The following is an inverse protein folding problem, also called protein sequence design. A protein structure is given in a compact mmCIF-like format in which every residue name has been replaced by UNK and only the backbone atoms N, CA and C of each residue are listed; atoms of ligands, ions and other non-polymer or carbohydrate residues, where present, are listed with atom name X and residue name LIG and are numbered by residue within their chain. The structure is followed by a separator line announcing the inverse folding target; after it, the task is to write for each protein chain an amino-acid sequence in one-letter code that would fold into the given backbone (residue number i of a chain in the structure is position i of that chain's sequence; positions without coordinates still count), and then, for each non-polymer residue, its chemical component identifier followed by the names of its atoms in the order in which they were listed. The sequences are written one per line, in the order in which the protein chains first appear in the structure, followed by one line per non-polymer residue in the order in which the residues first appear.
data_IF_619232926829
#
_entry.id   IF_619232926829
#
_cell.length_a   1.000
_cell.length_b   1.000
_cell.length_c   1.000
_cell.angle_alpha   90.00
_cell.angle_beta   90.00
_cell.angle_gamma   90.00
#
_symmetry.space_group_name_H-M   'P 1'
#
loop_
_entity.id
_entity.type
_entity.pdbx_description
1 polymer ?
#
# COMPACT_ATOMS: atom_id res chain seq x y z
N UNK A 1 -2.50 -52.20 35.87
CA UNK A 1 -2.24 -51.53 34.50
C UNK A 1 -2.34 -50.19 35.70
N UNK A 2 -1.15 -49.42 36.01
CA UNK A 2 -2.04 -48.10 37.15
C UNK A 2 -2.53 -46.98 36.80
N UNK A 3 -3.72 -47.34 36.95
CA UNK A 3 -4.55 -45.58 36.49
C UNK A 3 -3.96 -44.39 36.67
N UNK A 4 -3.03 -44.11 37.35
CA UNK A 4 -2.20 -42.96 37.65
C UNK A 4 -1.95 -42.90 35.57
N UNK A 5 -1.01 -43.59 35.11
CA UNK A 5 -0.67 -43.49 33.50
C UNK A 5 -1.42 -43.60 32.66
N UNK A 6 -3.14 -43.84 32.85
CA UNK A 6 -3.68 -43.52 31.86
C UNK A 6 -4.36 -41.92 32.03
N UNK A 7 -4.72 -41.70 33.16
CA UNK A 7 -4.94 -40.43 33.59
C UNK A 7 -3.66 -39.65 33.24
N UNK A 8 -2.55 -39.30 33.23
CA UNK A 8 -1.45 -38.82 32.72
C UNK A 8 -1.39 -38.58 31.16
N UNK A 9 -1.82 -39.76 30.63
CA UNK A 9 -1.62 -39.91 28.90
C UNK A 9 -3.10 -39.18 28.35
N UNK A 10 -4.02 -38.89 29.32
CA UNK A 10 -4.97 -38.49 28.82
C UNK A 10 -4.97 -37.00 28.51
N UNK A 11 -4.16 -36.05 30.26
CA UNK A 11 -4.02 -35.13 30.36
C UNK A 11 -2.67 -34.64 29.49
N UNK A 12 -2.02 -35.30 28.77
CA UNK A 12 -1.00 -35.25 28.13
C UNK A 12 -1.52 -35.16 26.33
N UNK A 13 -2.53 -35.86 26.17
CA UNK A 13 -3.49 -35.41 24.76
C UNK A 13 -4.01 -34.13 24.67
N UNK A 14 -4.65 -33.83 25.87
CA UNK A 14 -5.54 -33.10 25.99
C UNK A 14 -4.96 -31.42 25.51
N UNK A 15 -3.50 -31.60 26.44
CA UNK A 15 -2.68 -30.56 26.30
C UNK A 15 -1.78 -30.32 24.68
N UNK A 16 -1.53 -31.87 24.45
CA UNK A 16 -1.29 -31.43 22.90
C UNK A 16 -1.84 -31.07 22.04
N UNK A 17 -3.50 -31.28 22.02
CA UNK A 17 -4.18 -30.77 21.17
C UNK A 17 -4.53 -29.44 21.31
N UNK A 18 -4.67 -28.82 22.78
CA UNK A 18 -4.62 -27.41 22.70
C UNK A 18 -3.73 -26.50 22.22
N UNK A 19 -2.16 -27.18 22.39
CA UNK A 19 -0.95 -26.66 21.76
C UNK A 19 -1.43 -26.38 20.00
N UNK A 20 -2.02 -27.76 19.37
CA UNK A 20 -2.22 -27.89 18.01
C UNK A 20 -3.10 -26.95 17.59
N UNK A 21 -4.16 -26.48 18.28
CA UNK A 21 -5.73 -25.43 18.05
C UNK A 21 -4.66 -24.28 18.55
N UNK A 22 -3.77 -23.97 19.12
CA UNK A 22 -3.36 -22.61 19.35
C UNK A 22 -2.98 -22.37 18.29
N UNK A 23 -1.62 -23.14 17.99
CA UNK A 23 -0.90 -22.93 16.83
C UNK A 23 -1.77 -22.62 15.43
N UNK A 24 -2.92 -23.36 15.03
CA UNK A 24 -3.65 -23.15 13.73
C UNK A 24 -4.58 -22.49 14.04
N UNK A 25 -4.79 -21.72 15.30
CA UNK A 25 -5.96 -20.42 15.43
C UNK A 25 -4.68 -19.03 15.30
N UNK A 26 -3.19 -19.28 15.72
CA UNK A 26 -2.61 -18.16 15.52
C UNK A 26 -2.18 -18.12 13.97
N UNK A 27 -1.84 -18.96 12.97
CA UNK A 27 -1.51 -18.95 11.93
C UNK A 27 -3.19 -18.34 10.93
N UNK A 28 -3.95 -18.81 11.37
CA UNK A 28 -5.61 -18.54 10.92
C UNK A 28 -5.02 -17.29 10.80
N UNK A 29 -5.00 -16.38 11.95
CA UNK A 29 -5.31 -14.99 12.39
C UNK A 29 -4.16 -14.27 11.56
N UNK A 30 -2.80 -14.77 11.26
CA UNK A 30 -2.02 -13.84 10.38
C UNK A 30 -2.18 -14.28 9.18
N UNK A 31 -2.85 -15.22 8.11
CA UNK A 31 -3.22 -15.37 7.26
C UNK A 31 -4.71 -14.50 6.94
N UNK A 32 -5.22 -13.93 7.77
CA UNK A 32 -6.88 -12.96 7.63
C UNK A 32 -5.70 -11.90 7.99
N UNK A 33 -5.26 -11.35 8.52
CA UNK A 33 -4.64 -9.73 8.33
C UNK A 33 -4.43 -9.95 7.17
N UNK A 34 -2.80 -11.02 6.88
CA UNK A 34 -2.02 -10.53 5.44
C UNK A 34 -3.33 -10.46 4.00
N UNK A 35 -5.04 -11.16 4.43
CA UNK A 35 -5.50 -11.32 3.31
C UNK A 35 -6.10 -10.22 3.18
N UNK A 36 -6.66 -9.24 3.71
CA UNK A 36 -7.44 -7.91 4.20
C UNK A 36 -6.05 -7.39 3.84
N UNK A 37 -4.80 -7.10 4.25
CA UNK A 37 -3.66 -6.02 4.15
C UNK A 37 -3.96 -6.27 2.26
N UNK A 38 -3.44 -7.80 1.72
CA UNK A 38 -3.33 -7.97 0.28
C UNK A 38 -4.67 -6.94 -0.17
N UNK A 39 -5.98 -7.12 -0.29
CA UNK A 39 -7.28 -6.40 -0.57
C UNK A 39 -6.74 -5.08 -0.72
N UNK A 40 -6.62 -4.46 0.37
CA UNK A 40 -6.48 -2.98 1.05
C UNK A 40 -5.59 -2.44 -0.08
N UNK A 41 -4.42 -2.70 0.14
CA UNK A 41 -3.37 -2.81 -1.02
C UNK A 41 -3.44 -2.88 -2.32
N UNK A 42 -4.05 -3.67 -2.72
CA UNK A 42 -4.13 -4.25 -3.72
C UNK A 42 -5.29 -3.46 -4.98
N UNK A 43 -6.35 -2.90 -3.77
CA UNK A 43 -8.03 -2.19 -4.24
C UNK A 43 -6.82 -0.53 -4.10
N UNK A 44 -6.27 0.00 -3.24
CA UNK A 44 -5.57 1.43 -3.23
C UNK A 44 -4.65 1.33 -3.94
N UNK A 45 -4.34 0.17 -4.86
CA UNK A 45 -2.71 0.64 -5.79
C UNK A 45 -3.92 0.53 -6.93
N UNK A 46 -4.27 -0.47 -7.45
CA UNK A 46 -5.30 -0.61 -8.28
C UNK A 46 -6.38 1.10 -8.78
N UNK A 47 -7.02 1.38 -7.47
CA UNK A 47 -7.49 2.80 -7.45
C UNK A 47 -6.42 4.12 -8.12
N UNK A 48 -5.28 4.14 -7.19
CA UNK A 48 -4.55 5.20 -7.43
C UNK A 48 -3.91 4.79 -8.95
N UNK A 49 -3.41 3.57 -9.44
CA UNK A 49 -2.94 3.26 -10.77
C UNK A 49 -3.86 3.69 -11.49
N UNK A 50 -5.31 3.35 -11.57
CA UNK A 50 -6.40 4.02 -12.56
C UNK A 50 -6.80 5.59 -12.60
N UNK A 51 -6.48 6.13 -10.91
CA UNK A 51 -6.70 7.83 -11.30
C UNK A 51 -5.66 8.15 -11.93
N UNK A 52 -4.64 7.98 -12.09
CA UNK A 52 -3.48 8.76 -12.46
C UNK A 52 -3.35 8.62 -13.45
N UNK A 53 -4.00 6.76 -13.90
CA UNK A 53 -3.88 6.68 -15.74
C UNK A 53 -5.19 8.39 -15.77
N UNK A 54 -6.27 8.35 -15.91
CA UNK A 54 -7.52 8.84 -16.14
C UNK A 54 -6.63 10.28 -16.16
N UNK A 55 -6.49 10.44 -14.79
CA UNK A 55 -5.87 12.11 -14.42
C UNK A 55 -4.88 12.51 -16.23
N UNK A 56 -3.73 11.43 -16.07
CA UNK A 56 -3.17 11.47 -17.15
C UNK A 56 -3.55 11.67 -18.81
N UNK A 57 -4.77 10.96 -18.94
CA UNK A 57 -5.49 10.92 -20.47
C UNK A 57 -6.44 12.54 -20.30
N UNK A 58 -7.36 12.59 -19.18
CA UNK A 58 -8.34 13.77 -19.22
C UNK A 58 -7.34 15.16 -19.03
N UNK A 59 -6.15 15.49 -18.48
CA UNK A 59 -5.07 16.27 -18.73
C UNK A 59 -4.05 16.61 -19.40
N UNK A 60 -4.53 15.36 -20.81
CA UNK A 60 -3.82 15.34 -21.84
C UNK A 60 -2.25 15.70 -21.66
N UNK A 61 -1.03 14.79 -20.62
CA UNK A 61 0.51 14.71 -21.27
C UNK A 61 0.72 15.72 -20.22
N UNK A 62 0.37 16.72 -19.41
CA UNK A 62 0.45 17.38 -18.49
C UNK A 62 1.62 16.97 -17.80
N UNK A 63 2.89 17.11 -17.44
CA UNK A 63 3.65 16.78 -16.33
C UNK A 63 2.67 17.61 -14.73
N UNK A 64 2.62 16.49 -14.20
CA UNK A 64 2.09 16.93 -12.89
C UNK A 64 3.01 18.24 -12.14
N UNK A 65 4.23 18.27 -12.72
CA UNK A 65 5.52 19.35 -12.11
C UNK A 65 5.90 20.13 -13.10
N UNK A 66 4.81 20.46 -13.97
CA UNK A 66 4.58 21.62 -14.34
C UNK A 66 3.98 22.85 -13.52
N UNK A 67 4.48 23.15 -12.62
CA UNK A 67 3.97 24.53 -11.45
C UNK A 67 3.85 25.81 -13.05
N UNK A 68 3.44 26.05 -12.15
CA UNK A 68 2.99 27.44 -12.96
C UNK A 68 4.39 28.27 -13.43
N UNK A 69 4.72 27.91 -14.84
CA UNK A 69 6.44 28.14 -15.18
C UNK A 69 6.86 27.70 -15.94
N UNK A 70 6.20 26.67 -16.52
CA UNK A 70 6.95 26.07 -18.23
C UNK A 70 6.55 26.03 -19.22
N UNK A 71 6.21 27.80 -19.33
CA UNK A 71 5.87 28.35 -20.54
C UNK A 71 7.64 29.05 -20.04
N UNK A 72 8.48 28.60 -20.50
CA UNK A 72 10.32 29.14 -21.30
C UNK A 72 9.98 30.44 -22.34
N UNK A 73 9.45 31.53 -21.21
CA UNK A 73 9.67 32.69 -22.02
C UNK A 73 11.13 32.89 -22.14
N UNK A 74 11.49 32.41 -23.48
CA UNK A 74 12.80 32.27 -23.86
C UNK A 74 13.25 33.78 -24.37
N UNK A 75 12.62 34.73 -23.33
CA UNK A 75 13.16 36.52 -23.86
C UNK A 75 14.48 36.55 -23.39
N UNK A 76 14.90 36.79 -23.91
CA UNK A 76 16.79 37.41 -23.61
C UNK A 76 16.50 38.61 -22.55
N UNK A 77 17.09 38.81 -21.96
CA UNK A 77 17.44 40.06 -20.86
C UNK A 77 16.81 41.53 -22.00
N UNK A 78 17.57 41.51 -23.11
CA UNK A 78 17.44 42.21 -24.13
C UNK A 78 16.08 42.58 -24.33
N UNK A 79 14.82 41.89 -25.02
CA UNK A 79 13.58 41.15 -25.06
C UNK A 79 12.91 42.18 -23.74
N UNK A 80 13.23 41.81 -22.97
CA UNK A 80 12.42 42.14 -21.56
C UNK A 80 13.10 43.84 -21.34
N UNK A 81 13.93 44.25 -21.19
CA UNK A 81 14.46 45.27 -20.82
C UNK A 81 13.41 46.54 -22.12
N UNK A 82 13.76 46.01 -23.33
CA UNK A 82 13.12 46.73 -24.63
C UNK A 82 11.78 46.92 -24.55
N UNK A 83 10.77 45.55 -23.84
CA UNK A 83 9.49 45.83 -23.85
C UNK A 83 8.97 46.57 -22.52
N UNK A 84 9.87 46.50 -21.59
CA UNK A 84 8.80 46.85 -20.02
C UNK A 84 9.76 47.79 -19.53
N UNK A 85 11.03 47.91 -19.64
CA UNK A 85 11.87 49.05 -18.88
C UNK A 85 11.97 50.28 -19.93
N UNK A 86 12.04 50.14 -21.17
CA UNK A 86 11.90 51.48 -21.98
C UNK A 86 10.80 52.59 -21.56
N UNK A 87 11.42 53.44 -21.34
CA UNK A 87 10.80 54.79 -20.60
C UNK A 87 11.24 56.11 -21.43
#
# INVERSE_FOLDING_TARGET
MNIVKIILAIIGIFFAGFVALWVLGFLSSILWYVFWIGILGGLGYGAYRLFTKLESKALGGGNPNSGIGTGDINMSWDEYDKKYLHK
#
